data_IF_291559951021
#
_entry.id   IF_291559951021
#
_cell.length_a   1.000
_cell.length_b   1.000
_cell.length_c   1.000
_cell.angle_alpha   90.00
_cell.angle_beta   90.00
_cell.angle_gamma   90.00
#
_symmetry.space_group_name_H-M   'P 1'
#
loop_
_entity.id
_entity.type
_entity.pdbx_description
1 polymer ?
#
# COMPACT_ATOMS: atom_id res chain seq x y z
N UNK A 1 -9.42 17.20 17.00
CA UNK A 1 -8.59 17.31 16.11
C UNK A 1 -8.37 15.90 15.00
N UNK A 2 -8.54 16.26 13.65
CA UNK A 2 -8.31 15.05 12.76
C UNK A 2 -6.89 14.27 13.23
N UNK A 3 -6.52 13.42 13.23
CA UNK A 3 -4.96 12.75 12.95
C UNK A 3 -4.95 12.23 11.67
N UNK A 4 -3.41 13.02 11.07
CA UNK A 4 -3.19 12.88 9.52
C UNK A 4 -1.70 11.49 9.84
N UNK A 5 -2.19 10.58 9.22
CA UNK A 5 -0.56 9.88 8.61
C UNK A 5 -1.01 9.73 7.26
N UNK A 6 0.58 10.17 7.14
CA UNK A 6 1.48 11.02 5.36
C UNK A 6 2.06 9.43 5.11
N UNK A 7 1.82 8.19 3.93
CA UNK A 7 2.60 7.67 3.89
C UNK A 7 2.90 7.84 2.48
N UNK A 8 4.17 7.17 2.02
CA UNK A 8 5.17 6.64 0.99
C UNK A 8 5.78 6.11 0.77
N UNK A 9 5.35 5.08 -0.17
CA UNK A 9 5.70 3.67 -0.64
C UNK A 9 6.54 3.55 -1.89
N UNK A 10 7.34 2.98 -2.10
CA UNK A 10 7.53 2.43 -3.53
C UNK A 10 8.45 0.73 -3.21
N UNK A 11 7.96 -0.38 -4.38
CA UNK A 11 8.21 -1.24 -4.59
C UNK A 11 8.76 -1.47 -6.02
N UNK A 12 9.65 -2.42 -5.69
CA UNK A 12 11.06 -2.80 -6.87
C UNK A 12 9.95 -4.38 -7.03
N UNK A 13 9.24 -4.55 -8.48
CA UNK A 13 8.96 -6.20 -8.67
C UNK A 13 9.46 -6.37 -9.76
N UNK A 14 10.45 -7.55 -9.50
CA UNK A 14 10.99 -8.62 -10.87
C UNK A 14 10.21 -9.85 -11.56
N UNK A 15 10.58 -9.62 -12.46
CA UNK A 15 9.54 -10.81 -13.39
C UNK A 15 9.83 -11.70 -14.39
N UNK A 16 9.46 -12.93 -14.46
CA UNK A 16 9.50 -13.56 -15.97
C UNK A 16 8.66 -12.90 -16.56
N UNK A 17 8.47 -11.74 -17.57
CA UNK A 17 7.32 -11.51 -18.38
C UNK A 17 6.92 -10.21 -17.91
N UNK A 18 5.47 -10.02 -18.40
CA UNK A 18 4.48 -8.29 -18.02
C UNK A 18 3.76 -9.18 -16.82
N UNK A 19 3.79 -8.34 -15.54
CA UNK A 19 2.69 -8.47 -14.68
C UNK A 19 1.90 -7.69 -14.96
N UNK A 20 0.65 -8.40 -14.82
CA UNK A 20 -0.48 -7.27 -15.18
C UNK A 20 -0.62 -6.38 -14.33
N UNK A 21 -1.61 -5.27 -14.37
CA UNK A 21 -2.07 -4.60 -13.62
C UNK A 21 -3.33 -5.24 -12.46
N UNK A 22 -3.82 -6.22 -13.00
CA UNK A 22 -4.75 -6.71 -12.06
C UNK A 22 -3.81 -7.49 -11.29
N UNK A 23 -2.56 -8.60 -11.77
CA UNK A 23 -1.66 -9.01 -10.19
C UNK A 23 -1.30 -8.12 -9.19
N UNK A 24 -0.90 -6.76 -9.52
CA UNK A 24 -0.55 -5.49 -8.52
C UNK A 24 -1.31 -5.26 -7.93
N UNK A 25 -3.00 -5.14 -8.61
CA UNK A 25 -4.17 -5.08 -7.51
C UNK A 25 -4.79 -5.75 -6.63
N UNK A 26 -4.47 -7.01 -7.23
CA UNK A 26 -4.38 -8.44 -6.29
C UNK A 26 -3.79 -8.32 -4.89
N UNK A 27 -2.41 -8.03 -5.01
CA UNK A 27 -1.46 -8.10 -4.17
C UNK A 27 -1.25 -7.02 -3.27
N UNK A 28 -1.72 -5.80 -3.94
CA UNK A 28 -1.75 -4.70 -3.05
C UNK A 28 -3.02 -4.30 -2.79
N UNK A 29 -3.99 -4.26 -2.92
CA UNK A 29 -5.34 -3.90 -2.76
C UNK A 29 -5.99 -2.73 -4.00
N UNK A 30 -6.82 -2.67 -4.19
CA UNK A 30 -7.93 -2.04 -5.08
C UNK A 30 -7.85 -0.64 -4.56
N UNK A 31 -7.73 0.81 -5.35
CA UNK A 31 -8.06 1.85 -4.57
C UNK A 31 -9.60 2.31 -4.54
N UNK A 32 -9.69 3.10 -3.16
CA UNK A 32 -10.96 3.47 -3.41
C UNK A 32 -11.17 5.23 -2.75
N UNK A 33 -12.07 5.39 -3.35
CA UNK A 33 -12.55 7.13 -3.13
C UNK A 33 -13.90 6.86 -2.14
N UNK A 34 -13.87 8.58 -1.46
CA UNK A 34 -14.92 8.51 -0.45
C UNK A 34 -16.19 8.59 -1.18
N UNK A 35 -16.42 8.47 -2.11
CA UNK A 35 -17.54 8.33 -2.75
C UNK A 35 -18.01 7.11 -2.63
N UNK A 36 -17.21 6.33 -3.31
CA UNK A 36 -17.44 4.72 -3.42
C UNK A 36 -17.25 4.27 -1.66
N UNK A 37 -16.79 4.69 -0.87
CA UNK A 37 -16.68 4.71 0.85
C UNK A 37 -18.34 4.56 1.60
N UNK A 38 -18.89 5.82 0.69
CA UNK A 38 -19.91 5.49 1.30
C UNK A 38 -21.34 5.07 0.83
N UNK A 39 -21.09 3.74 -0.01
CA UNK A 39 -21.67 2.76 -0.48
C UNK A 39 -21.14 1.56 -0.42
N UNK A 40 -20.16 1.27 0.49
CA UNK A 40 -19.91 0.36 1.55
C UNK A 40 -21.21 0.26 3.04
N UNK A 41 -22.14 -0.82 2.51
CA UNK A 41 -22.48 -1.28 4.12
C UNK A 41 -21.73 -1.57 4.99
N UNK A 42 -21.36 -0.53 6.30
CA UNK A 42 -20.27 -0.73 7.40
C UNK A 42 -20.95 -1.58 8.82
N UNK A 43 -21.58 -2.50 8.27
CA UNK A 43 -21.91 -3.98 9.07
C UNK A 43 -20.71 -4.77 9.03
N UNK A 44 -19.76 -5.35 8.40
CA UNK A 44 -18.94 -5.94 8.29
C UNK A 44 -17.63 -4.93 8.70
N UNK A 45 -17.43 -5.74 10.04
CA UNK A 45 -16.05 -5.53 10.88
C UNK A 45 -15.23 -7.22 9.85
N UNK A 46 -15.92 -7.56 8.82
CA UNK A 46 -15.09 -8.22 8.29
C UNK A 46 -13.62 -7.83 7.70
N UNK A 47 -12.64 -8.75 8.69
CA UNK A 47 -11.26 -8.37 8.26
C UNK A 47 -10.79 -8.50 6.77
N UNK A 48 -11.95 -9.44 6.15
CA UNK A 48 -11.80 -9.70 4.41
C UNK A 48 -12.23 -8.73 3.72
N UNK A 49 -12.66 -7.51 3.98
CA UNK A 49 -13.27 -6.16 3.34
C UNK A 49 -11.90 -5.57 3.01
N UNK A 50 -11.46 -5.40 4.47
CA UNK A 50 -9.85 -4.41 4.46
C UNK A 50 -8.43 -4.96 3.95
N UNK A 51 -8.75 -6.38 2.96
CA UNK A 51 -7.67 -6.78 2.53
C UNK A 51 -7.76 -6.60 1.00
N UNK A 52 -9.21 -6.17 0.24
CA UNK A 52 -9.48 -6.06 -0.80
C UNK A 52 -8.47 -4.59 -1.45
N UNK A 53 -8.72 -3.86 -0.36
CA UNK A 53 -7.92 -2.23 -0.38
C UNK A 53 -6.35 -2.13 0.20
N UNK A 54 -6.37 -0.63 -0.66
CA UNK A 54 -5.07 -0.17 0.13
C UNK A 54 -5.43 0.55 1.28
N UNK A 55 -4.14 1.09 2.28
CA UNK A 55 -4.57 1.02 3.62
C UNK A 55 -5.71 2.35 3.36
N UNK A 56 -6.57 2.64 4.09
CA UNK A 56 -7.72 3.06 3.99
C UNK A 56 -7.71 3.96 5.62
N UNK A 57 -8.34 5.28 5.36
CA UNK A 57 -8.42 6.51 6.39
C UNK A 57 -9.94 6.56 6.51
N UNK A 58 -10.54 7.57 6.89
CA UNK A 58 -12.14 8.22 7.15
C UNK A 58 -12.09 8.81 5.58
N UNK A 59 -11.56 9.03 4.66
CA UNK A 59 -11.59 9.76 3.39
C UNK A 59 -11.55 9.37 2.02
N UNK A 60 -11.39 7.57 2.21
CA UNK A 60 -10.56 7.29 1.40
C UNK A 60 -9.44 5.99 1.20
N UNK A 61 -8.88 5.55 0.47
CA UNK A 61 -7.39 4.57 0.84
C UNK A 61 -6.32 5.45 0.04
N UNK A 62 -5.50 4.99 0.48
CA UNK A 62 -3.86 5.65 -0.45
C UNK A 62 -4.28 5.41 -2.28
N UNK A 63 -3.58 6.41 -2.57
CA UNK A 63 -3.24 6.01 -4.00
C UNK A 63 -2.37 5.11 -4.70
N UNK A 64 -1.77 4.63 -5.73
CA UNK A 64 -0.90 3.73 -6.09
C UNK A 64 -1.03 3.94 -7.88
N UNK A 65 0.37 3.76 -8.40
CA UNK A 65 0.76 4.43 -9.27
C UNK A 65 1.50 2.92 -9.74
N UNK A 66 0.93 2.57 -10.90
CA UNK A 66 2.04 1.01 -11.39
C UNK A 66 2.60 1.57 -12.74
N UNK A 67 4.42 1.56 -12.96
CA UNK A 67 5.15 1.51 -13.61
C UNK A 67 5.45 0.39 -14.50
N UNK A 68 5.15 0.13 -15.66
CA UNK A 68 6.00 -1.22 -16.15
C UNK A 68 7.11 -1.12 -16.93
N UNK A 69 7.98 -1.49 -17.06
CA UNK A 69 9.31 -1.61 -17.88
C UNK A 69 9.31 -1.67 -19.24
N UNK A 70 9.46 -0.52 -20.08
CA UNK A 70 8.85 -1.10 -21.50
C UNK A 70 9.91 -2.17 -22.12
N UNK A 71 10.70 -2.52 -21.22
CA UNK A 71 11.71 -3.58 -22.20
C UNK A 71 11.17 -4.79 -21.67
N UNK A 72 10.61 -5.89 -21.70
CA UNK A 72 9.82 -7.26 -21.86
C UNK A 72 10.83 -8.18 -21.57
N UNK A 73 12.05 -8.26 -21.64
CA UNK A 73 13.33 -9.13 -21.27
C UNK A 73 14.41 -8.73 -20.33
N UNK A 74 13.70 -7.81 -19.71
CA UNK A 74 14.64 -7.38 -18.25
C UNK A 74 14.12 -7.57 -17.13
N UNK A 75 14.72 -8.22 -15.99
CA UNK A 75 13.90 -9.11 -14.57
C UNK A 75 13.48 -7.55 -14.28
N UNK A 76 14.05 -6.42 -13.90
CA UNK A 76 12.88 -5.28 -13.48
C UNK A 76 12.05 -4.76 -14.20
N UNK A 77 10.76 -6.24 -14.16
CA UNK A 77 10.02 -5.50 -14.74
C UNK A 77 8.80 -4.31 -14.15
N UNK A 78 8.67 -4.18 -12.79
CA UNK A 78 7.29 -3.39 -12.15
C UNK A 78 8.11 -2.53 -11.56
N UNK A 79 7.73 -1.08 -11.36
CA UNK A 79 7.53 -0.25 -9.95
C UNK A 79 6.33 0.45 -9.99
N UNK A 80 5.78 -0.28 -8.14
CA UNK A 80 4.50 0.40 -7.87
C UNK A 80 4.95 1.36 -6.66
N UNK A 81 4.32 2.77 -6.79
CA UNK A 81 4.56 3.32 -5.89
C UNK A 81 2.63 3.97 -5.21
N UNK A 82 3.26 4.23 -4.06
CA UNK A 82 1.95 4.00 -3.17
C UNK A 82 2.03 5.11 -2.14
N UNK A 83 1.06 5.73 -2.32
CA UNK A 83 1.65 7.06 -1.35
C UNK A 83 0.08 8.17 -1.37
N UNK A 84 -0.61 8.65 -0.40
CA UNK A 84 -1.48 9.44 0.25
C UNK A 84 -1.39 9.97 1.42
N UNK A 85 -2.48 10.23 2.24
CA UNK A 85 -2.80 10.64 3.35
C UNK A 85 -4.01 10.24 3.81
N UNK A 86 -4.00 9.54 5.30
CA UNK A 86 -5.02 8.99 6.05
C UNK A 86 -5.12 10.03 6.96
N UNK A 87 -6.76 10.35 6.89
CA UNK A 87 -7.44 10.73 7.81
C UNK A 87 -7.76 10.11 9.06
N UNK A 88 -7.98 10.32 9.99
CA UNK A 88 -8.41 9.81 11.53
C UNK A 88 -7.53 8.34 11.30
N UNK A 89 -6.33 8.28 11.24
CA UNK A 89 -5.90 7.46 10.83
C UNK A 89 -3.93 7.51 11.59
N UNK A 90 -3.47 6.27 12.57
CA UNK A 90 -2.39 6.68 13.02
C UNK A 90 -2.63 6.51 15.06
N UNK A 91 -1.30 6.14 15.37
CA UNK A 91 -1.13 5.57 16.83
C UNK A 91 -0.52 4.03 16.64
N UNK A 92 -0.31 3.40 17.64
CA UNK A 92 0.80 2.23 17.51
C UNK A 92 -0.19 1.02 16.82
N UNK A 93 -1.73 0.86 16.81
CA UNK A 93 -2.51 0.27 15.89
C UNK A 93 -2.21 -0.01 14.72
N UNK A 94 -2.41 1.14 14.57
CA UNK A 94 -2.90 1.99 12.83
C UNK A 94 -1.06 1.66 12.19
N UNK A 95 -0.40 2.04 13.04
CA UNK A 95 0.81 1.86 12.28
C UNK A 95 1.55 0.37 11.69
N UNK A 96 1.19 -0.55 13.32
CA UNK A 96 1.12 -1.95 12.97
C UNK A 96 0.53 -2.83 11.69
N UNK A 97 -0.77 -2.10 11.33
CA UNK A 97 -1.67 -2.41 10.10
C UNK A 97 -1.05 -2.18 9.31
N UNK A 98 -0.36 -0.97 8.72
CA UNK A 98 0.46 -0.74 7.81
C UNK A 98 1.93 -1.21 7.83
N UNK A 99 2.63 -1.63 8.99
CA UNK A 99 3.70 -2.80 8.65
C UNK A 99 3.19 -4.08 8.25
N UNK A 100 2.07 -4.25 8.83
CA UNK A 100 1.46 -5.53 7.99
C UNK A 100 1.34 -5.56 6.31
N UNK A 101 0.49 -4.72 6.26
CA UNK A 101 0.05 -4.21 4.62
C UNK A 101 1.43 -4.46 3.98
N UNK A 102 3.20 -3.77 4.50
CA UNK A 102 4.04 -3.68 4.00
C UNK A 102 4.58 -4.91 3.81
N UNK A 103 4.20 -5.68 4.93
CA UNK A 103 5.15 -7.26 4.70
C UNK A 103 4.39 -7.71 3.74
N UNK A 104 2.93 -7.90 4.01
CA UNK A 104 2.13 -8.79 2.34
C UNK A 104 2.60 -8.73 1.58
N UNK A 105 2.48 -7.10 1.12
CA UNK A 105 3.08 -6.60 -0.46
C UNK A 105 4.66 -6.84 -0.74
N UNK A 106 5.62 -7.47 0.32
CA UNK A 106 6.90 -8.47 0.25
C UNK A 106 6.96 -9.58 0.18
N UNK A 107 5.58 -9.90 0.61
CA UNK A 107 5.54 -11.49 0.32
C UNK A 107 5.94 -12.35 -0.69
N UNK A 108 5.14 -11.24 -1.65
CA UNK A 108 5.63 -12.21 -2.94
C UNK A 108 7.16 -12.38 -3.25
N UNK A 109 7.51 -13.67 -4.06
CA UNK A 109 9.10 -13.96 -4.05
C UNK A 109 9.83 -13.03 -5.10
N UNK A 110 8.67 -12.13 -5.97
CA UNK A 110 9.59 -11.31 -6.77
C UNK A 110 9.32 -9.90 -6.27
N UNK A 111 9.13 -9.57 -4.72
CA UNK A 111 9.66 -8.25 -4.63
C UNK A 111 10.85 -8.10 -4.37
N UNK A 112 11.81 -7.60 -5.21
CA UNK A 112 13.28 -7.27 -5.21
C UNK A 112 13.87 -6.54 -4.00
N UNK A 113 13.39 -5.08 -3.75
CA UNK A 113 13.12 -4.00 -3.03
C UNK A 113 11.95 -3.23 -2.85
N UNK A 114 11.73 -2.86 -1.45
CA UNK A 114 11.02 -1.87 -1.33
C UNK A 114 11.05 -0.45 0.07
N UNK A 115 10.61 -0.12 -0.29
CA UNK A 115 10.86 0.80 1.74
C UNK A 115 9.38 1.47 1.36
N UNK A 116 8.92 2.08 2.72
CA UNK A 116 7.76 2.54 2.93
C UNK A 116 8.11 3.77 3.51
N UNK A 117 7.80 5.06 4.03
CA UNK A 117 7.88 6.25 5.08
C UNK A 117 6.26 6.01 5.33
N UNK A 118 6.64 6.73 6.74
CA UNK A 118 5.45 7.09 7.66
C UNK A 118 5.30 7.84 8.67
N UNK A 119 4.69 9.09 7.77
CA UNK A 119 4.58 10.41 8.94
C UNK A 119 3.36 10.40 9.63
N UNK A 120 3.67 10.07 11.01
CA UNK A 120 2.66 10.61 11.57
C UNK A 120 2.11 11.75 12.29
N UNK A 121 1.19 12.73 12.37
CA UNK A 121 1.20 14.00 12.88
C UNK A 121 1.51 14.41 14.51
N UNK A 122 1.14 13.08 15.19
CA UNK A 122 1.33 13.31 16.86
C UNK A 122 2.87 12.63 16.90
N UNK A 123 3.96 12.20 16.18
CA UNK A 123 5.15 11.65 16.05
C UNK A 123 6.16 12.38 16.00
N UNK A 124 6.91 12.29 16.41
CA UNK A 124 8.80 13.52 16.31
C UNK A 124 9.31 13.10 14.82
N UNK A 125 8.70 11.61 14.39
CA UNK A 125 9.82 11.55 13.49
C UNK A 125 9.24 10.53 12.98
N UNK A 126 9.90 10.13 11.21
CA UNK A 126 9.13 9.44 10.26
C UNK A 126 9.62 7.36 11.09
N UNK A 127 8.70 6.93 10.75
CA UNK A 127 8.81 5.55 10.58
C UNK A 127 8.97 4.85 9.59
N UNK A 128 10.05 4.12 9.43
CA UNK A 128 10.83 3.49 8.18
C UNK A 128 10.58 2.15 8.09
N UNK A 129 10.15 1.45 7.08
CA UNK A 129 10.26 0.30 7.04
C UNK A 129 10.47 -0.29 5.14
N UNK A 130 11.52 -1.23 5.45
CA UNK A 130 12.64 -1.66 4.32
C UNK A 130 12.33 -2.99 4.26
N UNK A 131 12.62 -3.52 2.75
CA UNK A 131 12.89 -4.83 2.41
C UNK A 131 13.81 -4.98 1.56
N UNK A 132 14.39 -6.07 1.58
CA UNK A 132 15.23 -6.60 0.18
C UNK A 132 15.61 -8.08 0.22
N UNK A 133 14.80 -8.45 -0.84
CA UNK A 133 14.75 -10.23 -1.25
C UNK A 133 16.34 -10.33 -0.85
N UNK A 134 16.65 -11.28 0.24
CA UNK A 134 17.87 -12.24 0.40
C UNK A 134 18.00 -13.22 -1.44
#
# INVERSE_FOLDING_TARGET
MSRWTHVAAIFRIDSIGEISDNEIIEQFGRTVDWGEMADFDYDDSDEWVQQEFLPMGSEGSLQMSIWHNPIKNEMASTTVSVFGDLRDYGGSDDIEKLEQWFAKCCENNWTRQAVMQVIDEYCDKPTIFQYIQN
#
